data_IF_758538399137
#
_entry.id   IF_758538399137
#
_cell.length_a   1.000
_cell.length_b   1.000
_cell.length_c   1.000
_cell.angle_alpha   90.00
_cell.angle_beta   90.00
_cell.angle_gamma   90.00
#
_symmetry.space_group_name_H-M   'P 1'
#
loop_
_entity.id
_entity.type
_entity.pdbx_description
1 polymer ?
#
# COMPACT_ATOMS: atom_id res chain seq x y z
N UNK A 1 17.07 -27.56 19.49
CA UNK A 1 16.72 -26.02 20.10
C UNK A 1 15.25 -25.87 19.29
N UNK A 2 14.76 -25.63 19.92
CA UNK A 2 13.25 -25.57 19.80
C UNK A 2 12.89 -25.00 21.68
N UNK A 3 13.12 -23.68 21.47
CA UNK A 3 12.58 -22.89 22.13
C UNK A 3 10.95 -22.39 22.51
N UNK A 4 10.18 -23.53 22.99
CA UNK A 4 8.96 -22.52 23.07
C UNK A 4 8.77 -21.78 23.90
N UNK A 5 8.65 -20.11 24.13
CA UNK A 5 8.14 -19.78 25.47
C UNK A 5 6.47 -20.08 26.43
N UNK A 6 7.09 -20.84 26.94
CA UNK A 6 6.44 -20.82 28.29
C UNK A 6 5.48 -19.72 28.97
N UNK A 7 4.21 -19.95 28.65
CA UNK A 7 3.07 -18.65 28.97
C UNK A 7 2.90 -18.96 30.53
N UNK A 8 3.92 -18.59 31.18
CA UNK A 8 3.56 -18.32 32.72
C UNK A 8 2.72 -17.40 33.10
N UNK A 9 1.29 -17.56 33.56
CA UNK A 9 0.19 -16.78 33.69
C UNK A 9 0.54 -16.69 35.13
N UNK A 10 1.32 -15.40 35.82
CA UNK A 10 1.38 -14.86 36.98
C UNK A 10 0.23 -13.63 36.86
N UNK A 11 -0.99 -14.30 37.94
CA UNK A 11 -2.06 -13.50 38.42
C UNK A 11 -1.38 -13.25 39.88
N UNK A 12 -1.08 -11.81 40.04
CA UNK A 12 -1.13 -11.07 41.31
C UNK A 12 -1.03 -9.96 41.48
N UNK A 13 -2.53 -9.60 41.46
CA UNK A 13 -3.47 -8.51 42.35
C UNK A 13 -2.77 -7.03 42.15
N UNK A 14 -4.13 -6.17 41.58
CA UNK A 14 -4.55 -5.17 42.36
C UNK A 14 -4.47 -4.25 41.44
N UNK A 15 -5.22 -3.61 40.41
CA UNK A 15 -6.35 -2.51 40.63
C UNK A 15 -7.60 -2.47 39.60
N UNK A 16 -8.42 -3.07 40.68
CA UNK A 16 -10.40 -3.36 40.49
C UNK A 16 -10.41 -2.23 39.53
N UNK A 17 -10.82 -1.84 38.60
CA UNK A 17 -11.47 -1.02 37.46
C UNK A 17 -11.56 -0.91 36.14
N UNK A 18 -10.68 -1.80 35.46
CA UNK A 18 -10.73 -2.14 33.85
C UNK A 18 -11.12 -3.31 33.40
N UNK A 19 -11.26 -4.14 34.27
CA UNK A 19 -11.39 -5.51 33.72
C UNK A 19 -12.73 -6.02 33.62
N UNK A 20 -14.15 -4.72 34.24
CA UNK A 20 -15.18 -4.93 34.08
C UNK A 20 -15.99 -4.28 32.78
N UNK A 21 -15.12 -3.73 31.93
CA UNK A 21 -15.21 -2.99 30.80
C UNK A 21 -15.67 -4.33 29.46
N UNK A 22 -14.46 -5.21 29.24
CA UNK A 22 -14.45 -5.90 28.40
C UNK A 22 -15.84 -6.70 28.35
N UNK A 23 -16.32 -7.50 29.57
CA UNK A 23 -17.70 -8.62 29.60
C UNK A 23 -18.33 -7.49 29.13
N UNK A 24 -18.74 -6.67 29.80
CA UNK A 24 -19.74 -5.61 29.61
C UNK A 24 -19.80 -5.32 28.36
N UNK A 25 -19.20 -5.02 27.70
CA UNK A 25 -18.87 -4.36 26.28
C UNK A 25 -19.01 -5.09 25.21
N UNK A 26 -19.07 -6.32 25.42
CA UNK A 26 -19.38 -7.78 24.98
C UNK A 26 -20.44 -7.74 24.80
N UNK A 27 -21.40 -7.50 26.26
CA UNK A 27 -22.80 -7.94 26.56
C UNK A 27 -23.83 -7.02 25.37
N UNK A 28 -23.24 -5.69 25.57
CA UNK A 28 -23.96 -4.50 24.54
C UNK A 28 -23.79 -4.94 23.37
N UNK A 29 -22.45 -5.16 23.10
CA UNK A 29 -22.24 -5.71 21.36
C UNK A 29 -23.44 -7.21 20.68
N UNK A 30 -23.57 -7.79 22.05
CA UNK A 30 -24.04 -9.47 21.73
C UNK A 30 -25.95 -8.56 21.42
N UNK A 31 -26.09 -7.58 22.39
CA UNK A 31 -27.02 -7.24 22.70
C UNK A 31 -28.06 -5.87 21.82
N UNK A 32 -27.06 -5.64 20.82
CA UNK A 32 -27.69 -4.30 19.79
C UNK A 32 -28.33 -4.61 19.32
N UNK A 33 -28.90 -3.28 18.87
CA UNK A 33 -30.08 -3.06 18.17
C UNK A 33 -29.56 -3.04 16.26
N UNK A 34 -30.85 -3.15 15.42
CA UNK A 34 -30.54 -3.39 14.36
C UNK A 34 -29.60 -2.00 13.78
N UNK A 35 -30.63 -0.68 13.85
CA UNK A 35 -30.13 0.55 13.62
C UNK A 35 -28.62 0.95 14.25
N UNK A 36 -28.22 0.69 15.63
CA UNK A 36 -26.48 0.91 16.13
C UNK A 36 -26.05 0.00 14.94
N UNK A 37 -26.12 -1.15 15.04
CA UNK A 37 -25.38 -2.22 13.91
C UNK A 37 -25.06 -1.83 12.48
N UNK A 38 -26.22 -0.91 12.17
CA UNK A 38 -26.17 -0.26 10.68
C UNK A 38 -25.30 1.04 10.59
N UNK A 39 -25.31 1.71 11.75
CA UNK A 39 -24.43 2.75 11.96
C UNK A 39 -22.79 2.77 12.28
N UNK A 40 -22.47 1.87 13.14
CA UNK A 40 -21.42 1.21 13.30
C UNK A 40 -20.38 0.64 12.11
N UNK A 41 -21.50 -0.28 11.20
CA UNK A 41 -21.08 -0.68 9.56
C UNK A 41 -20.42 0.59 9.20
N UNK A 42 -21.84 1.74 8.86
CA UNK A 42 -21.55 2.92 8.19
C UNK A 42 -20.21 3.43 8.64
N UNK A 43 -19.85 3.85 9.50
CA UNK A 43 -18.77 4.25 9.91
C UNK A 43 -17.52 3.72 10.18
N UNK A 44 -17.47 2.18 9.54
CA UNK A 44 -16.46 1.04 9.30
C UNK A 44 -15.84 1.45 7.74
N UNK A 45 -14.53 2.08 7.60
CA UNK A 45 -13.79 2.43 6.70
C UNK A 45 -12.54 1.60 7.06
N UNK A 46 -12.16 0.58 5.83
CA UNK A 46 -11.44 -0.17 5.76
C UNK A 46 -9.92 0.68 6.22
N UNK A 47 -9.18 0.23 6.75
CA UNK A 47 -7.76 0.13 6.70
C UNK A 47 -6.52 -0.07 6.02
N UNK A 48 -6.75 1.13 4.23
CA UNK A 48 -6.33 1.07 3.57
C UNK A 48 -4.89 1.34 4.17
N UNK A 49 -3.52 0.66 4.33
CA UNK A 49 -2.29 1.27 4.64
C UNK A 49 -1.88 2.07 3.35
N UNK A 50 -1.68 3.03 3.54
CA UNK A 50 -1.29 4.61 2.39
C UNK A 50 -0.28 3.77 1.60
N UNK A 51 -0.13 3.72 0.49
CA UNK A 51 1.22 3.08 -0.06
C UNK A 51 2.81 4.02 0.56
N UNK A 52 3.46 2.78 0.82
CA UNK A 52 4.77 3.60 1.72
C UNK A 52 4.98 4.49 0.53
N UNK A 53 5.58 5.40 1.11
CA UNK A 53 6.09 6.89 0.32
C UNK A 53 7.18 6.54 -0.29
N UNK A 54 7.37 6.39 -1.34
CA UNK A 54 8.06 6.16 -2.36
C UNK A 54 9.63 6.75 -2.42
N UNK A 55 10.92 6.41 -1.97
CA UNK A 55 12.31 7.07 -1.49
C UNK A 55 12.07 7.29 -3.23
N UNK A 56 12.60 8.93 -3.17
CA UNK A 56 13.41 9.35 -4.82
C UNK A 56 13.95 8.40 -5.08
N UNK A 57 14.32 7.94 -6.28
CA UNK A 57 14.96 7.26 -7.10
C UNK A 57 16.74 7.57 -6.72
N UNK A 58 17.20 7.68 -5.44
CA UNK A 58 18.51 7.40 -5.06
C UNK A 58 19.33 6.58 -5.83
N UNK A 59 19.40 5.36 -6.10
CA UNK A 59 19.89 4.49 -7.05
C UNK A 59 19.68 3.83 -8.27
N UNK A 60 20.28 3.25 -9.32
CA UNK A 60 19.97 3.08 -10.67
C UNK A 60 19.20 1.70 -10.82
N UNK A 61 19.29 0.96 -9.01
CA UNK A 61 18.26 0.12 -9.20
C UNK A 61 17.22 0.46 -8.90
N UNK A 62 16.72 1.74 -8.85
CA UNK A 62 15.44 2.17 -8.61
C UNK A 62 14.48 2.46 -9.51
N UNK A 63 15.47 3.08 -10.22
CA UNK A 63 14.97 3.47 -11.86
C UNK A 63 14.69 2.24 -12.27
N UNK A 64 15.21 0.98 -12.49
CA UNK A 64 14.99 -0.58 -13.40
C UNK A 64 13.60 -1.14 -12.48
N UNK A 65 13.88 -0.78 -11.04
CA UNK A 65 12.37 -1.51 -10.51
C UNK A 65 11.52 -0.46 -11.17
N UNK A 66 11.54 0.95 -10.69
CA UNK A 66 9.99 1.56 -11.28
C UNK A 66 9.92 1.26 -13.01
N UNK A 67 10.70 1.18 -13.58
CA UNK A 67 10.69 0.49 -14.94
C UNK A 67 10.22 -0.80 -15.19
N UNK A 68 10.41 -2.13 -14.59
CA UNK A 68 9.40 -3.24 -14.10
C UNK A 68 8.39 -2.79 -14.28
N UNK A 69 8.21 -2.01 -12.99
CA UNK A 69 6.92 -1.47 -12.59
C UNK A 69 5.57 -1.05 -13.51
N UNK A 70 6.24 0.25 -14.29
CA UNK A 70 5.62 0.63 -15.57
C UNK A 70 5.31 -0.05 -16.90
N UNK A 71 6.18 -1.52 -16.84
CA UNK A 71 6.02 -2.36 -17.86
C UNK A 71 4.87 -3.29 -17.00
N UNK A 72 5.23 -3.74 -15.88
CA UNK A 72 3.96 -4.98 -15.73
C UNK A 72 2.65 -4.07 -15.81
N UNK A 73 2.18 -2.55 -14.69
CA UNK A 73 0.88 -2.16 -15.34
C UNK A 73 0.60 -2.00 -17.10
N UNK A 74 1.34 -1.75 -17.88
CA UNK A 74 0.92 -1.68 -19.35
C UNK A 74 0.57 -3.23 -19.52
N UNK A 75 1.30 -4.34 -19.50
CA UNK A 75 0.74 -5.39 -19.73
C UNK A 75 -0.93 -5.80 -18.61
N UNK A 76 -0.76 -4.73 -17.85
CA UNK A 76 -2.01 -5.17 -17.14
C UNK A 76 -3.33 -4.23 -17.22
N UNK A 77 -2.69 -3.67 -18.32
CA UNK A 77 -4.04 -2.69 -19.26
C UNK A 77 -4.04 -1.09 -18.18
N UNK A 78 -3.43 -1.45 -17.52
CA UNK A 78 -3.77 0.12 -15.98
C UNK A 78 -2.13 1.41 -16.78
N UNK A 79 -2.87 1.94 -18.25
CA UNK A 79 -2.50 2.68 -19.04
C UNK A 79 -2.50 3.97 -18.37
N UNK A 80 -2.85 4.10 -17.12
CA UNK A 80 -3.06 5.75 -16.49
C UNK A 80 -1.20 5.86 -15.91
N UNK A 81 -1.73 4.31 -14.85
CA UNK A 81 -0.48 4.11 -14.02
C UNK A 81 1.09 3.89 -14.37
N UNK A 82 1.05 3.26 -15.89
CA UNK A 82 2.36 2.82 -16.21
C UNK A 82 2.54 3.91 -17.11
N UNK A 83 1.90 5.06 -17.63
CA UNK A 83 2.33 6.00 -18.38
C UNK A 83 3.11 7.09 -17.10
N UNK A 84 1.98 7.60 -15.86
CA UNK A 84 2.57 8.21 -14.70
C UNK A 84 4.26 7.66 -14.07
N UNK A 85 4.19 6.30 -13.84
CA UNK A 85 5.81 5.73 -13.68
C UNK A 85 6.63 5.86 -14.71
N UNK A 86 6.45 5.60 -16.25
CA UNK A 86 7.38 6.35 -16.96
C UNK A 86 7.85 7.52 -17.08
N UNK A 87 7.07 8.12 -16.83
CA UNK A 87 7.07 9.89 -16.90
C UNK A 87 7.77 10.45 -15.65
N UNK A 88 7.05 9.62 -14.51
CA UNK A 88 8.18 10.25 -13.73
C UNK A 88 9.89 10.06 -13.36
N UNK A 89 9.85 8.35 -13.81
CA UNK A 89 11.25 8.56 -14.68
C UNK A 89 12.08 8.97 -15.43
N UNK A 90 11.48 9.69 -16.19
CA UNK A 90 12.03 10.41 -16.98
C UNK A 90 12.26 11.92 -16.29
N UNK A 91 11.36 12.38 -15.42
CA UNK A 91 11.62 13.74 -14.56
C UNK A 91 12.13 13.78 -13.76
N UNK A 92 12.56 12.61 -13.18
CA UNK A 92 13.62 12.07 -11.78
C UNK A 92 14.76 11.58 -12.08
N UNK A 93 14.80 11.13 -13.14
CA UNK A 93 16.49 10.56 -13.69
C UNK A 93 17.39 11.63 -13.93
N UNK A 94 17.15 12.85 -13.62
CA UNK A 94 17.76 13.88 -13.64
C UNK A 94 18.71 14.09 -15.34
N UNK A 95 17.99 13.85 -15.95
CA UNK A 95 18.44 15.04 -17.55
C UNK A 95 18.95 13.40 -18.01
N UNK A 96 18.97 11.83 -17.63
CA UNK A 96 19.69 11.42 -18.85
C UNK A 96 20.68 10.79 -18.15
N UNK A 97 21.46 10.92 -17.34
CA UNK A 97 23.18 10.72 -16.77
C UNK A 97 22.72 9.02 -16.15
N UNK A 98 21.22 8.86 -15.21
CA UNK A 98 21.90 7.85 -14.71
C UNK A 98 20.89 7.05 -15.64
N UNK A 99 20.23 6.90 -16.44
CA UNK A 99 19.63 5.85 -17.29
C UNK A 99 20.33 5.44 -18.89
N UNK A 100 19.91 4.17 -18.83
CA UNK A 100 21.08 3.89 -20.63
C UNK A 100 20.06 5.05 -21.29
N UNK A 101 21.01 5.54 -22.75
CA UNK A 101 20.48 5.66 -23.72
C UNK A 101 19.56 4.67 -24.18
N UNK A 102 19.27 3.25 -24.03
CA UNK A 102 18.68 2.42 -24.90
C UNK A 102 16.96 2.55 -23.81
N UNK A 103 17.25 2.28 -22.44
CA UNK A 103 16.50 2.61 -21.58
C UNK A 103 15.41 3.83 -21.43
N UNK A 104 15.90 4.59 -21.95
CA UNK A 104 15.81 5.96 -22.48
C UNK A 104 14.13 5.99 -23.10
N UNK A 105 14.69 5.49 -23.99
CA UNK A 105 13.91 5.58 -25.73
C UNK A 105 13.07 4.50 -25.60
N UNK A 106 12.84 3.43 -24.90
CA UNK A 106 11.81 2.88 -24.31
C UNK A 106 10.61 2.47 -22.98
N UNK A 107 11.76 4.01 -22.69
CA UNK A 107 10.30 4.30 -21.61
C UNK A 107 9.07 5.68 -22.80
N UNK A 108 10.39 6.49 -23.44
CA UNK A 108 9.45 7.48 -23.84
C UNK A 108 8.41 6.53 -24.68
N UNK A 109 8.79 5.52 -25.79
CA UNK A 109 7.95 4.86 -26.47
C UNK A 109 6.53 4.35 -25.29
N UNK A 110 6.90 4.03 -24.52
CA UNK A 110 5.85 3.60 -23.28
C UNK A 110 4.87 4.74 -23.31
N UNK A 111 5.59 5.71 -23.06
CA UNK A 111 4.60 6.80 -22.51
C UNK A 111 3.89 7.06 -23.76
N UNK A 112 4.52 7.25 -25.55
CA UNK A 112 3.83 7.21 -26.14
C UNK A 112 2.46 6.07 -26.65
N UNK A 113 2.92 4.74 -26.57
CA UNK A 113 1.95 3.46 -26.59
C UNK A 113 0.75 3.77 -25.50
N UNK A 114 1.36 4.34 -24.31
CA UNK A 114 -0.43 4.67 -23.57
C UNK A 114 -1.06 5.28 -23.90
N UNK A 115 -0.31 7.07 -24.32
CA UNK A 115 -0.86 7.83 -25.16
C UNK A 115 -2.17 7.66 -25.80
N UNK A 116 -1.28 6.56 -26.69
CA UNK A 116 -2.07 6.37 -27.78
C UNK A 116 -3.77 5.36 -27.54
N UNK A 117 -3.40 4.56 -26.32
CA UNK A 117 -4.18 3.56 -25.78
C UNK A 117 -5.29 4.64 -24.85
N UNK A 118 -4.81 5.25 -24.30
CA UNK A 118 -5.72 6.78 -23.68
C UNK A 118 -7.02 7.48 -24.82
N UNK A 119 -6.14 7.72 -25.43
CA UNK A 119 -7.10 8.17 -26.62
C UNK A 119 -8.12 7.56 -27.55
N UNK A 120 -7.75 6.16 -27.78
CA UNK A 120 -8.91 4.76 -28.42
C UNK A 120 -10.11 4.70 -27.04
#
# INVERSE_FOLDING_TARGET
MDLLPYLSSSDEGSDSECCNNAASRRADKLNQTEDQFQKEKASWTPMIQPPPCKPAPDSKENVLTIKGMAEERYYMRDFYEARRLAEEILKEGGGGERIHKLERQELEQLVRRCGERLAK
#
